data_IF_853037561396
#
_entry.id   IF_853037561396
#
_cell.length_a   1.000
_cell.length_b   1.000
_cell.length_c   1.000
_cell.angle_alpha   90.00
_cell.angle_beta   90.00
_cell.angle_gamma   90.00
#
_symmetry.space_group_name_H-M   'P 1'
#
loop_
_entity.id
_entity.type
_entity.pdbx_description
1 polymer ?
#
# COMPACT_ATOMS: atom_id res chain seq x y z
N UNK A 1 20.77 11.49 -15.16
CA UNK A 1 20.78 11.26 -13.60
C UNK A 1 19.76 12.08 -12.81
N UNK A 2 18.92 11.05 -12.45
CA UNK A 2 18.37 11.23 -11.20
C UNK A 2 18.62 10.89 -9.75
N UNK A 3 19.45 10.93 -9.37
CA UNK A 3 19.50 11.19 -7.79
C UNK A 3 18.63 11.89 -6.88
N UNK A 4 17.83 10.83 -6.41
CA UNK A 4 17.25 11.55 -4.84
C UNK A 4 17.70 12.33 -4.05
N UNK A 5 18.25 13.38 -4.18
CA UNK A 5 18.83 14.22 -3.68
C UNK A 5 17.92 14.67 -2.37
N UNK A 6 18.93 15.22 -0.90
CA UNK A 6 18.05 16.12 -0.58
C UNK A 6 17.02 17.10 -0.55
N UNK A 7 16.71 17.95 -1.51
CA UNK A 7 15.40 18.62 -2.35
C UNK A 7 14.43 18.08 -2.71
N UNK A 8 14.77 16.67 -2.77
CA UNK A 8 13.78 15.50 -3.33
C UNK A 8 12.42 15.59 -2.84
N UNK A 9 12.21 15.92 -1.37
CA UNK A 9 10.72 15.98 -0.44
C UNK A 9 10.86 16.90 0.40
N UNK A 10 11.43 18.39 0.23
CA UNK A 10 10.61 19.42 0.53
C UNK A 10 9.26 20.60 0.28
N UNK A 11 8.32 19.16 -0.78
CA UNK A 11 7.11 19.27 -0.86
C UNK A 11 6.44 18.61 0.22
N UNK A 12 6.62 17.34 0.91
CA UNK A 12 5.77 16.11 1.24
C UNK A 12 5.46 16.91 2.23
N UNK A 13 6.24 17.21 3.48
CA UNK A 13 5.75 18.55 4.77
C UNK A 13 4.11 18.85 4.74
N UNK A 14 4.15 19.58 2.83
CA UNK A 14 3.32 20.42 2.85
C UNK A 14 2.00 18.84 2.12
N UNK A 15 2.17 18.46 1.45
CA UNK A 15 1.45 17.60 1.11
C UNK A 15 0.82 16.50 2.16
N UNK A 16 1.61 16.14 3.26
CA UNK A 16 1.10 15.86 3.73
C UNK A 16 0.25 16.27 4.92
N UNK A 17 0.37 17.84 5.08
CA UNK A 17 -0.70 18.45 5.77
C UNK A 17 -1.83 18.23 4.90
N UNK A 18 -1.61 18.98 3.39
CA UNK A 18 -2.78 19.43 2.68
C UNK A 18 -4.17 17.57 3.33
N UNK A 19 -3.18 16.67 2.81
CA UNK A 19 -4.02 15.58 3.20
C UNK A 19 -4.73 15.26 4.58
N UNK A 20 -3.76 16.01 5.65
CA UNK A 20 -4.52 15.78 7.00
C UNK A 20 -5.54 16.70 7.05
N UNK A 21 -5.62 17.97 6.11
CA UNK A 21 -6.34 19.16 6.30
C UNK A 21 -8.00 18.76 6.31
N UNK A 22 -7.34 17.50 5.06
CA UNK A 22 -9.08 17.46 3.84
C UNK A 22 -9.18 15.86 4.95
N UNK A 23 -8.77 15.16 5.34
CA UNK A 23 -9.47 13.91 5.57
C UNK A 23 -9.10 13.66 7.55
N UNK A 24 -8.49 14.96 8.31
CA UNK A 24 -8.76 15.04 9.58
C UNK A 24 -9.93 15.13 10.74
N UNK A 25 -10.57 15.28 10.10
CA UNK A 25 -12.64 15.43 10.34
C UNK A 25 -12.60 13.51 10.43
N UNK A 26 -11.67 12.61 9.99
CA UNK A 26 -12.11 11.15 10.18
C UNK A 26 -11.78 11.26 11.56
N UNK A 27 -10.72 12.03 12.30
CA UNK A 27 -10.29 11.26 13.45
C UNK A 27 -11.59 10.86 14.46
N UNK A 28 -12.71 11.90 14.36
CA UNK A 28 -14.02 11.74 15.23
C UNK A 28 -14.64 10.93 15.08
N UNK A 29 -14.58 10.36 13.43
CA UNK A 29 -15.61 9.33 13.27
C UNK A 29 -15.40 7.60 14.00
N UNK A 30 -16.21 6.87 14.63
CA UNK A 30 -16.20 5.73 14.09
C UNK A 30 -16.12 4.50 13.58
N UNK A 31 -16.07 3.28 14.03
CA UNK A 31 -16.15 2.24 13.24
C UNK A 31 -17.80 2.12 12.35
N UNK A 32 -17.77 1.51 11.27
CA UNK A 32 -18.98 1.45 10.51
C UNK A 32 -18.33 0.10 9.50
N UNK A 33 -19.61 -0.65 8.81
CA UNK A 33 -20.00 -1.46 7.73
C UNK A 33 -18.77 -3.07 8.65
N UNK A 34 -17.77 -2.80 7.11
CA UNK A 34 -17.34 -4.13 7.29
C UNK A 34 -16.09 -3.96 8.41
N UNK A 35 -15.90 -2.97 9.74
CA UNK A 35 -15.32 -3.02 10.20
C UNK A 35 -16.11 -3.94 11.71
N UNK A 36 -17.09 -3.81 11.37
CA UNK A 36 -17.84 -4.41 12.69
C UNK A 36 -16.87 -5.92 13.06
N UNK A 37 -17.35 -6.62 11.51
CA UNK A 37 -16.69 -8.11 11.81
C UNK A 37 -15.14 -8.55 11.84
N UNK A 38 -14.53 -7.21 11.08
CA UNK A 38 -13.12 -7.89 10.75
C UNK A 38 -12.36 -6.83 12.38
N UNK A 39 -13.00 -5.85 12.66
CA UNK A 39 -11.98 -5.32 14.21
C UNK A 39 -13.01 -4.99 15.18
N UNK A 40 -13.76 -4.87 15.28
CA UNK A 40 -14.69 -4.27 16.88
C UNK A 40 -15.35 -5.53 17.48
N UNK A 41 -15.70 -6.50 16.43
CA UNK A 41 -16.14 -7.71 17.26
C UNK A 41 -15.24 -9.11 16.36
N UNK A 42 -14.46 -8.69 16.02
CA UNK A 42 -13.14 -9.90 15.75
C UNK A 42 -12.05 -10.66 16.81
N UNK A 43 -12.35 -11.93 17.47
CA UNK A 43 -11.63 -12.44 18.57
C UNK A 43 -9.95 -12.48 18.02
N UNK A 44 -9.65 -12.92 16.64
CA UNK A 44 -8.53 -13.21 16.35
C UNK A 44 -7.73 -11.74 16.50
N UNK A 45 -8.15 -10.43 16.57
CA UNK A 45 -7.06 -9.70 17.05
C UNK A 45 -7.17 -8.55 18.72
N UNK A 46 -7.73 -9.74 19.28
CA UNK A 46 -7.60 -9.63 20.44
C UNK A 46 -6.52 -10.20 21.60
N UNK A 47 -6.41 -9.54 22.87
CA UNK A 47 -5.59 -10.35 23.65
C UNK A 47 -5.86 -11.25 24.25
N UNK A 48 -5.29 -12.73 24.46
CA UNK A 48 -3.71 -13.02 24.08
C UNK A 48 -3.79 -13.22 22.59
N UNK A 49 -2.97 -12.36 21.72
CA UNK A 49 -3.26 -13.09 19.99
C UNK A 49 -2.17 -14.36 19.99
N UNK A 50 -2.95 -15.10 19.21
CA UNK A 50 -2.80 -16.31 18.33
C UNK A 50 -2.36 -16.08 17.16
N UNK A 51 -0.71 -15.92 17.14
CA UNK A 51 -0.18 -15.36 15.72
C UNK A 51 -0.19 -16.59 14.63
N UNK A 52 -0.59 -17.90 15.34
CA UNK A 52 -0.37 -18.80 14.10
C UNK A 52 -1.44 -19.09 13.58
N UNK A 53 -2.20 -18.50 14.20
CA UNK A 53 -4.18 -18.23 13.14
C UNK A 53 -4.22 -16.84 12.42
N UNK A 54 -3.47 -16.11 12.80
CA UNK A 54 -3.54 -14.58 11.97
C UNK A 54 -2.31 -15.36 10.89
N UNK A 55 -1.96 -15.88 10.70
CA UNK A 55 -0.31 -16.03 9.63
C UNK A 55 -0.55 -17.13 8.84
N UNK A 56 -1.92 -18.04 9.63
CA UNK A 56 -2.30 -19.01 8.76
C UNK A 56 -3.66 -19.65 8.82
N UNK A 57 -4.57 -18.83 9.18
CA UNK A 57 -5.96 -19.00 9.25
C UNK A 57 -6.88 -17.83 8.26
N UNK A 58 -7.23 -18.11 7.20
CA UNK A 58 -8.43 -16.98 7.00
C UNK A 58 -9.39 -16.79 7.36
N UNK A 59 -9.90 -17.60 7.97
CA UNK A 59 -10.91 -17.34 8.98
C UNK A 59 -10.75 -16.26 10.41
N UNK A 60 -9.70 -16.00 10.52
CA UNK A 60 -9.04 -14.96 11.39
C UNK A 60 -9.10 -13.66 10.75
N UNK A 61 -9.56 -13.51 9.52
CA UNK A 61 -10.18 -11.77 9.19
C UNK A 61 -11.17 -11.78 9.65
N UNK A 62 -12.45 -12.79 10.06
CA UNK A 62 -13.55 -12.03 10.05
C UNK A 62 -14.27 -13.28 10.87
N UNK A 63 -15.15 -12.80 11.85
CA UNK A 63 -16.06 -13.19 12.63
C UNK A 63 -17.37 -13.62 11.86
N UNK A 64 -17.35 -13.51 10.54
CA UNK A 64 -18.66 -13.30 10.07
C UNK A 64 -18.13 -15.03 9.37
N UNK A 65 -19.33 -15.78 9.08
CA UNK A 65 -19.18 -17.05 8.66
C UNK A 65 -19.01 -16.99 7.44
N UNK A 66 -18.15 -17.89 6.54
CA UNK A 66 -18.00 -17.71 5.27
C UNK A 66 -17.39 -16.29 4.22
N UNK A 67 -16.88 -15.59 5.25
CA UNK A 67 -16.31 -14.08 5.14
C UNK A 67 -14.67 -13.93 5.20
N UNK A 68 -14.07 -15.33 4.95
CA UNK A 68 -12.74 -15.75 5.65
C UNK A 68 -11.75 -15.06 4.28
N UNK A 69 -10.85 -14.52 4.36
CA UNK A 69 -9.54 -13.95 3.65
C UNK A 69 -8.66 -14.25 4.11
N UNK A 70 -7.53 -14.98 3.27
CA UNK A 70 -6.41 -14.43 3.95
C UNK A 70 -5.31 -13.24 4.10
N UNK A 71 -4.95 -12.73 4.77
CA UNK A 71 -4.53 -11.22 4.91
C UNK A 71 -3.78 -10.87 6.10
N UNK A 72 -2.78 -11.75 6.48
CA UNK A 72 -2.26 -11.66 7.61
C UNK A 72 -1.29 -10.39 8.01
N UNK A 73 -0.91 -9.94 7.13
CA UNK A 73 0.22 -8.22 7.21
C UNK A 73 -1.00 -7.27 7.68
N UNK A 74 -1.92 -7.11 6.96
CA UNK A 74 -3.53 -6.28 7.57
C UNK A 74 -3.65 -7.08 8.90
N UNK A 75 -3.73 -8.07 9.15
CA UNK A 75 -4.49 -8.09 10.52
C UNK A 75 -3.54 -7.93 11.64
N UNK A 76 -2.13 -8.18 11.15
CA UNK A 76 -1.12 -8.04 12.30
C UNK A 76 -1.15 -6.28 12.38
N UNK A 77 -1.73 -5.50 11.49
CA UNK A 77 -1.42 -3.89 11.70
C UNK A 77 -2.72 -3.64 12.55
N UNK A 78 -4.09 -4.68 12.41
CA UNK A 78 -5.10 -4.56 13.24
C UNK A 78 -4.88 -4.67 14.31
N UNK A 79 -3.90 -5.86 15.18
CA UNK A 79 -3.67 -6.11 16.28
C UNK A 79 -2.89 -4.75 16.82
N UNK A 80 -1.43 -4.68 16.05
CA UNK A 80 -0.80 -3.43 16.53
C UNK A 80 -1.57 -2.20 17.07
N UNK A 81 -2.66 -2.02 15.98
CA UNK A 81 -3.57 -0.55 16.26
C UNK A 81 -4.41 -0.68 17.87
N UNK A 82 -5.22 -2.10 17.65
CA UNK A 82 -5.83 -2.38 18.96
C UNK A 82 -5.01 -2.34 20.23
N UNK A 83 -3.78 -2.78 20.37
CA UNK A 83 -2.30 -2.71 21.46
C UNK A 83 -2.30 -1.25 21.79
N UNK A 84 -1.83 -0.42 20.88
CA UNK A 84 -1.83 1.09 21.17
C UNK A 84 -3.45 1.83 21.31
N UNK A 85 -4.73 1.68 21.48
CA UNK A 85 -5.57 2.17 21.33
C UNK A 85 -6.90 1.64 22.09
N UNK A 86 -7.21 0.30 22.20
CA UNK A 86 -8.10 -0.66 21.73
C UNK A 86 -8.91 -0.19 20.68
N UNK A 87 -9.85 -0.06 21.11
CA UNK A 87 -11.77 0.56 19.97
C UNK A 87 -11.29 2.25 20.13
N UNK A 88 -10.35 3.03 20.19
CA UNK A 88 -10.25 4.53 20.34
C UNK A 88 -10.16 4.31 18.63
N UNK A 89 -11.79 4.92 17.97
CA UNK A 89 -11.58 5.23 16.68
C UNK A 89 -10.26 6.37 16.23
N UNK A 90 -10.40 7.42 16.71
CA UNK A 90 -9.07 8.22 16.31
C UNK A 90 -7.87 7.72 15.56
N UNK A 91 -7.51 6.78 16.41
CA UNK A 91 -5.76 6.18 16.38
C UNK A 91 -6.11 5.51 15.09
N UNK A 92 -6.91 5.00 14.97
CA UNK A 92 -7.67 3.71 13.63
C UNK A 92 -8.06 4.71 12.37
N UNK A 93 -8.25 5.93 12.22
CA UNK A 93 -8.17 6.86 11.36
C UNK A 93 -6.91 7.54 11.07
N UNK A 94 -6.48 8.20 12.04
CA UNK A 94 -4.95 8.60 12.06
C UNK A 94 -3.88 7.91 11.38
N UNK A 95 -3.96 6.54 11.96
CA UNK A 95 -3.32 5.37 10.65
C UNK A 95 -3.75 5.82 9.29
N UNK A 96 -4.72 5.52 8.98
CA UNK A 96 -5.53 5.56 7.59
C UNK A 96 -5.04 6.62 7.24
N UNK A 97 -5.18 7.95 8.06
CA UNK A 97 -4.41 9.31 6.78
C UNK A 97 -3.40 9.09 6.63
N UNK A 98 -2.30 8.72 7.38
CA UNK A 98 -0.79 8.73 7.63
C UNK A 98 -0.58 7.71 6.28
N UNK A 99 -1.26 6.53 6.22
CA UNK A 99 -0.87 5.88 4.79
C UNK A 99 -1.39 6.47 3.75
N UNK A 100 -2.45 7.28 3.92
CA UNK A 100 -2.83 7.51 2.44
C UNK A 100 -1.86 8.89 2.20
N UNK A 101 -1.37 9.25 3.12
CA UNK A 101 -0.34 10.38 2.56
C UNK A 101 1.01 9.88 2.64
N UNK A 102 1.95 8.86 3.22
CA UNK A 102 2.65 8.19 2.38
C UNK A 102 2.27 7.70 1.01
N UNK A 103 0.83 6.68 0.94
CA UNK A 103 0.52 6.31 -0.68
C UNK A 103 0.54 7.61 -1.67
N UNK A 104 0.22 8.87 -1.43
CA UNK A 104 0.32 9.85 -2.12
C UNK A 104 1.51 10.87 -2.42
N UNK A 105 2.47 10.18 -1.37
CA UNK A 105 3.89 10.60 -1.89
C UNK A 105 4.74 9.89 -3.00
N UNK A 106 4.30 8.90 -2.78
CA UNK A 106 4.85 7.31 -3.68
C UNK A 106 4.49 7.92 -5.13
N UNK A 107 3.05 8.18 -5.29
CA UNK A 107 2.56 8.40 -6.64
C UNK A 107 3.37 9.41 -7.08
N UNK A 108 4.02 10.63 -5.97
CA UNK A 108 4.92 12.02 -6.59
C UNK A 108 5.85 11.15 -7.13
N UNK A 109 6.93 10.61 -6.27
CA UNK A 109 7.99 9.58 -6.34
C UNK A 109 7.62 8.80 -7.62
N UNK A 110 6.36 8.07 -8.58
CA UNK A 110 6.45 7.40 -9.73
C UNK A 110 6.39 8.10 -10.51
N UNK A 111 5.06 9.21 -10.38
CA UNK A 111 5.46 10.31 -11.55
C UNK A 111 6.35 11.05 -11.70
N UNK A 112 7.65 11.04 -10.78
CA UNK A 112 9.29 11.54 -11.62
C UNK A 112 9.69 10.42 -11.57
N UNK A 113 9.99 9.45 -11.80
CA UNK A 113 10.44 8.53 -11.83
C UNK A 113 9.94 7.68 -13.21
N UNK A 114 8.67 8.17 -13.46
CA UNK A 114 8.25 8.42 -15.15
C UNK A 114 8.79 9.21 -15.85
N UNK A 115 9.18 10.60 -15.39
CA UNK A 115 10.15 11.39 -16.10
C UNK A 115 9.10 12.39 -16.45
N UNK A 116 8.10 13.06 -15.30
CA UNK A 116 7.59 14.01 -14.63
C UNK A 116 8.35 15.05 -14.43
N UNK A 117 8.25 16.00 -15.02
CA UNK A 117 8.53 17.79 -14.13
C UNK A 117 7.93 17.35 -12.76
N UNK A 118 8.62 18.34 -12.14
CA UNK A 118 8.26 18.54 -10.49
C UNK A 118 6.94 19.09 -10.27
N UNK A 119 6.00 20.16 -11.04
CA UNK A 119 5.17 20.52 -10.85
C UNK A 119 3.96 19.40 -11.26
N UNK A 120 3.99 18.91 -12.81
CA UNK A 120 3.17 17.34 -13.13
C UNK A 120 3.54 16.58 -11.95
N UNK A 121 4.25 16.26 -11.31
CA UNK A 121 4.51 15.02 -10.70
C UNK A 121 3.77 15.47 -9.10
N UNK A 122 4.06 16.84 -8.60
CA UNK A 122 3.00 17.24 -7.79
C UNK A 122 1.50 17.00 -7.44
N UNK A 123 1.27 17.79 -8.89
CA UNK A 123 -0.04 17.33 -8.89
C UNK A 123 -0.53 16.06 -9.17
N UNK A 124 0.21 15.24 -9.21
CA UNK A 124 -0.24 13.21 -9.24
C UNK A 124 -0.88 13.05 -7.86
N UNK A 125 0.61 13.44 -7.22
CA UNK A 125 -0.18 13.02 -5.84
C UNK A 125 -1.04 13.82 -5.02
N UNK A 126 -1.26 15.12 -5.12
CA UNK A 126 -2.63 16.01 -4.96
C UNK A 126 -3.76 15.36 -5.31
N UNK A 127 -3.66 14.99 -6.74
CA UNK A 127 -4.88 14.38 -7.53
C UNK A 127 -5.53 13.08 -6.85
N UNK A 128 -4.46 12.24 -6.76
CA UNK A 128 -4.48 11.14 -6.10
C UNK A 128 -5.06 11.70 -4.87
N UNK A 129 -4.09 12.37 -3.79
CA UNK A 129 -4.50 12.44 -2.42
C UNK A 129 -5.82 12.85 -1.99
N UNK A 130 -6.30 13.98 -2.69
CA UNK A 130 -7.90 14.58 -2.86
C UNK A 130 -8.86 14.06 -3.57
N UNK A 131 -8.95 12.93 -4.93
CA UNK A 131 -9.60 12.25 -5.63
C UNK A 131 -10.96 12.18 -4.78
N UNK A 132 -12.24 12.50 -5.24
CA UNK A 132 -13.13 11.75 -4.41
C UNK A 132 -13.42 10.06 -3.72
N UNK A 133 -13.24 9.76 -4.68
CA UNK A 133 -12.62 8.15 -4.95
C UNK A 133 -11.96 7.58 -3.46
N UNK A 134 -10.99 8.44 -3.10
CA UNK A 134 -9.93 8.45 -1.68
C UNK A 134 -10.94 8.06 -0.48
N UNK A 135 -12.07 8.68 -0.57
CA UNK A 135 -12.99 9.32 0.96
C UNK A 135 -12.45 7.47 1.52
N UNK A 136 -12.75 6.36 0.50
CA UNK A 136 -13.37 5.33 0.99
C UNK A 136 -12.19 4.39 1.96
N UNK A 137 -10.93 4.38 0.95
CA UNK A 137 -9.69 4.11 1.77
C UNK A 137 -9.17 4.70 3.04
N UNK A 138 -9.53 5.87 3.18
CA UNK A 138 -9.06 6.93 4.17
C UNK A 138 -10.70 6.72 5.29
N UNK A 139 -11.80 6.92 4.99
CA UNK A 139 -12.49 6.86 6.21
C UNK A 139 -13.23 5.55 6.58
N UNK A 140 -13.26 4.34 5.66
CA UNK A 140 -13.14 3.19 6.31
C UNK A 140 -12.24 2.57 6.95
N UNK A 141 -12.29 2.16 8.13
CA UNK A 141 -10.90 1.89 8.81
C UNK A 141 -10.39 0.41 7.95
N UNK A 142 -11.35 -0.52 8.00
CA UNK A 142 -11.13 -1.63 7.53
C UNK A 142 -10.73 -1.82 5.94
N UNK A 143 -11.11 -0.92 5.31
CA UNK A 143 -10.33 -0.34 3.92
C UNK A 143 -8.77 0.07 3.95
N UNK A 144 -8.34 0.01 4.83
CA UNK A 144 -6.55 -0.03 5.02
C UNK A 144 -5.95 -1.19 4.22
N UNK A 145 -6.64 -2.20 4.13
CA UNK A 145 -6.41 -3.23 3.24
C UNK A 145 -5.94 -2.82 1.61
N UNK A 146 -6.57 -1.71 1.28
CA UNK A 146 -6.48 -1.20 -0.19
C UNK A 146 -5.57 -0.01 0.12
N UNK A 147 -4.92 0.65 1.12
CA UNK A 147 -3.84 1.64 1.01
C UNK A 147 -2.86 1.07 1.84
N UNK A 148 -2.80 -0.35 2.57
CA UNK A 148 -1.62 -0.80 2.23
C UNK A 148 -1.13 -1.82 1.00
N UNK A 149 -2.12 -2.43 0.07
CA UNK A 149 -2.11 -2.96 -0.84
C UNK A 149 -1.40 -2.19 -1.76
N UNK A 150 -1.72 -0.56 -1.79
CA UNK A 150 -1.83 0.18 -2.36
C UNK A 150 -0.06 0.77 -2.30
N UNK A 151 -0.27 0.75 -1.05
CA UNK A 151 1.56 1.39 -0.70
C UNK A 151 2.31 0.56 -0.93
N UNK A 152 2.42 -0.94 -1.04
CA UNK A 152 3.49 -1.99 -1.29
C UNK A 152 3.71 -2.13 -2.41
N UNK A 153 2.98 -2.33 -3.14
CA UNK A 153 2.51 -2.43 -5.06
C UNK A 153 3.48 -1.16 -5.71
N UNK A 154 3.03 0.14 -4.93
CA UNK A 154 3.66 1.30 -5.43
C UNK A 154 5.52 1.17 -5.15
N UNK A 155 6.00 0.53 -3.96
CA UNK A 155 7.10 0.44 -3.51
C UNK A 155 7.93 -0.70 -4.10
N UNK A 156 6.99 -1.71 -4.84
CA UNK A 156 7.29 -2.53 -5.77
C UNK A 156 7.52 -2.27 -7.23
N UNK A 157 6.72 -1.16 -7.45
CA UNK A 157 6.84 -0.57 -9.13
C UNK A 157 8.45 0.72 -9.19
N UNK A 158 8.49 1.32 -7.59
CA UNK A 158 9.27 2.21 -7.68
C UNK A 158 10.70 1.05 -7.32
N UNK A 159 10.53 0.22 -6.69
CA UNK A 159 11.93 -0.62 -6.14
C UNK A 159 12.30 -1.66 -7.79
N UNK A 160 11.16 -1.49 -8.41
CA UNK A 160 12.00 -2.44 -9.47
C UNK A 160 12.18 -1.51 -10.79
N UNK A 161 11.73 -0.07 -10.71
CA UNK A 161 12.15 1.11 -11.88
C UNK A 161 13.57 1.23 -11.72
N UNK A 162 14.34 1.28 -10.18
CA UNK A 162 15.03 2.07 -9.35
C UNK A 162 16.56 0.86 -10.00
N UNK A 163 15.66 -0.23 -9.75
CA UNK A 163 16.41 -1.53 -9.59
C UNK A 163 16.93 -2.32 -10.63
N UNK A 164 16.33 -1.58 -11.90
CA UNK A 164 17.08 -1.74 -13.26
C UNK A 164 17.54 -0.43 -13.78
N UNK A 165 17.33 0.43 -12.92
CA UNK A 165 18.41 1.67 -13.44
C UNK A 165 20.01 1.21 -13.76
N UNK A 166 21.05 2.24 -14.25
CA UNK A 166 22.00 1.92 -14.53
C UNK A 166 22.89 1.97 -13.01
N UNK A 167 22.51 2.52 -12.08
CA UNK A 167 23.08 2.50 -10.75
C UNK A 167 22.43 1.81 -9.49
N UNK A 168 21.38 0.87 -9.94
CA UNK A 168 20.13 0.24 -9.36
C UNK A 168 20.89 -1.00 -8.90
N UNK A 169 20.86 -1.48 -7.88
CA UNK A 169 21.07 -2.35 -6.78
C UNK A 169 20.84 -3.87 -6.83
N UNK A 170 21.07 -4.76 -6.66
CA UNK A 170 20.13 -5.91 -6.20
C UNK A 170 19.66 -5.81 -4.89
N UNK A 171 19.38 -4.91 -4.19
CA UNK A 171 18.99 -4.32 -2.50
C UNK A 171 17.19 -4.03 -3.43
N UNK A 172 17.70 -3.33 -4.33
CA UNK A 172 16.69 -2.37 -5.34
C UNK A 172 15.03 -3.76 -5.47
N UNK A 173 15.56 -4.58 -6.30
CA UNK A 173 15.11 -5.97 -6.79
C UNK A 173 14.63 -6.62 -5.13
N UNK A 174 15.26 -7.26 -4.83
CA UNK A 174 14.80 -7.24 -3.44
C UNK A 174 13.85 -7.07 -2.36
N UNK A 175 14.16 -5.57 -2.34
CA UNK A 175 12.81 -4.62 -1.61
C UNK A 175 11.78 -4.06 -2.67
N UNK A 176 11.65 -4.51 -3.84
CA UNK A 176 10.63 -4.51 -4.73
C UNK A 176 9.81 -6.05 -4.65
N UNK A 177 10.82 -7.22 -4.62
CA UNK A 177 9.51 -8.39 -4.80
C UNK A 177 9.55 -8.59 -2.85
N UNK A 178 10.06 -7.97 -1.55
CA UNK A 178 9.45 -8.57 -0.34
C UNK A 178 8.43 -7.51 -0.44
N UNK A 179 8.01 -5.92 -1.01
CA UNK A 179 6.97 -5.30 -0.94
C UNK A 179 5.96 -5.58 -1.85
N UNK A 180 6.28 -6.15 -3.07
CA UNK A 180 5.19 -7.29 -3.47
C UNK A 180 4.57 -8.27 -2.84
N UNK A 181 5.42 -9.70 -2.09
CA UNK A 181 5.23 -10.73 -1.10
C UNK A 181 3.94 -9.55 0.17
N UNK A 182 4.34 -8.61 0.77
CA UNK A 182 3.72 -7.73 1.57
C UNK A 182 2.49 -7.22 1.52
N UNK A 183 2.32 -6.68 -0.01
CA UNK A 183 0.81 -6.30 -0.42
C UNK A 183 0.01 -7.30 -1.08
N UNK A 184 0.04 -8.73 -0.90
CA UNK A 184 -0.60 -9.72 -1.29
C UNK A 184 -0.34 -10.13 -0.17
N UNK A 185 -0.17 -10.15 1.36
CA UNK A 185 -0.30 -10.38 2.44
C UNK A 185 -1.60 -9.41 2.80
N UNK A 186 -1.99 -8.51 2.09
CA UNK A 186 -2.84 -7.15 2.89
C UNK A 186 -3.93 -7.37 1.64
N UNK A 187 -4.11 -7.38 0.63
CA UNK A 187 -5.16 -7.83 -0.57
C UNK A 187 -4.87 -8.53 -2.12
N UNK A 188 -5.50 -9.01 -2.45
CA UNK A 188 -5.62 -9.40 -4.26
C UNK A 188 -5.03 -8.24 -4.92
N UNK A 189 -5.56 -7.46 -4.71
CA UNK A 189 -5.13 -6.39 -6.02
C UNK A 189 -3.55 -5.68 -6.13
N UNK A 190 -3.23 -6.52 -5.07
CA UNK A 190 -1.45 -6.11 -5.18
C UNK A 190 -0.51 -7.17 -6.49
N UNK A 191 -1.43 -8.42 -6.97
CA UNK A 191 -0.92 -9.26 -7.70
C UNK A 191 -0.91 -8.09 -9.35
N UNK A 192 -1.75 -7.13 -9.31
CA UNK A 192 -1.27 -6.32 -10.59
C UNK A 192 0.48 -6.12 -10.76
N UNK A 193 0.52 -6.24 -10.14
CA UNK A 193 1.93 -5.29 -9.81
C UNK A 193 2.61 -6.11 -11.51
N UNK A 194 3.18 -7.59 -12.04
CA UNK A 194 3.68 -7.62 -13.00
C UNK A 194 3.16 -6.97 -13.92
N UNK A 195 1.58 -7.08 -14.39
CA UNK A 195 0.83 -6.21 -15.37
C UNK A 195 1.47 -5.10 -15.36
N UNK A 196 1.18 -4.29 -14.41
CA UNK A 196 1.88 -2.76 -14.40
C UNK A 196 3.29 -2.82 -14.37
N UNK A 197 3.67 -2.93 -14.33
CA UNK A 197 5.65 -3.25 -14.34
C UNK A 197 5.76 -3.64 -15.99
N UNK A 198 5.03 -4.72 -16.46
CA UNK A 198 5.07 -5.08 -18.01
C UNK A 198 4.73 -3.63 -18.50
N UNK A 199 3.42 -3.43 -18.38
CA UNK A 199 3.11 -1.95 -19.23
C UNK A 199 4.30 -0.68 -19.30
N UNK A 200 4.71 -1.11 -17.59
CA UNK A 200 6.16 0.72 -17.87
C UNK A 200 7.31 0.22 -18.53
N UNK A 201 7.37 -1.40 -18.64
CA UNK A 201 8.75 -1.81 -19.28
C UNK A 201 8.26 -1.85 -20.90
N UNK A 202 7.05 -1.95 -21.72
CA UNK A 202 7.00 -1.51 -22.63
C UNK A 202 6.26 -0.28 -22.79
N UNK A 203 5.95 0.62 -22.57
CA UNK A 203 5.40 2.44 -22.71
C UNK A 203 6.85 2.77 -22.59
N UNK A 204 7.47 2.98 -21.21
CA UNK A 204 8.31 3.95 -20.82
C UNK A 204 9.75 3.33 -21.23
N UNK A 205 9.98 1.94 -20.95
CA UNK A 205 11.75 1.39 -20.71
C UNK A 205 11.65 0.68 -22.08
N UNK A 206 10.55 1.37 -23.23
CA UNK A 206 10.53 0.29 -24.91
C UNK A 206 11.71 -0.86 -24.88
N UNK A 207 11.34 -1.61 -23.44
CA UNK A 207 12.21 -3.01 -23.55
C UNK A 207 11.31 -3.63 -24.36
N UNK A 208 12.69 -4.40 -25.31
CA UNK A 208 11.68 -5.74 -26.03
C UNK A 208 11.33 -6.86 -25.57
N UNK A 209 9.87 -7.47 -26.23
CA UNK A 209 9.20 -8.58 -25.37
C UNK A 209 10.04 -9.63 -23.95
N UNK A 210 11.47 -9.95 -25.04
CA UNK A 210 12.05 -10.74 -24.09
C UNK A 210 12.94 -10.57 -22.55
N UNK A 211 12.81 -9.12 -22.90
CA UNK A 211 13.69 -8.95 -21.70
C UNK A 211 12.31 -7.91 -20.49
N UNK A 212 11.04 -7.87 -21.46
CA UNK A 212 9.94 -7.55 -20.27
C UNK A 212 9.35 -9.03 -19.76
N UNK A 213 9.40 -9.74 -20.37
CA UNK A 213 9.42 -11.39 -20.02
C UNK A 213 10.11 -11.43 -18.72
N UNK A 214 11.44 -11.91 -18.96
CA UNK A 214 12.49 -11.55 -17.72
C UNK A 214 12.76 -11.01 -16.67
N UNK A 215 12.12 -9.68 -17.00
CA UNK A 215 11.94 -8.37 -15.92
C UNK A 215 10.95 -8.61 -14.83
N UNK A 216 9.49 -9.12 -15.57
CA UNK A 216 8.52 -9.53 -14.83
C UNK A 216 8.33 -11.03 -14.73
N UNK A 217 9.08 -12.11 -14.51
CA UNK A 217 8.87 -13.21 -14.32
C UNK A 217 8.97 -13.37 -12.62
N UNK A 218 9.57 -12.93 -12.18
CA UNK A 218 10.26 -12.67 -10.68
C UNK A 218 8.68 -12.09 -9.86
N UNK A 219 8.19 -11.28 -10.60
CA UNK A 219 6.96 -10.23 -9.67
C UNK A 219 5.32 -11.58 -10.05
N UNK A 220 5.66 -12.13 -11.36
CA UNK A 220 4.37 -12.92 -11.81
C UNK A 220 4.40 -14.42 -10.74
N UNK A 221 5.70 -14.83 -10.78
CA UNK A 221 5.94 -16.12 -10.11
C UNK A 221 5.18 -15.88 -8.41
N UNK A 222 5.22 -14.61 -7.88
CA UNK A 222 4.97 -14.34 -6.59
C UNK A 222 3.47 -14.45 -6.75
N UNK A 223 2.90 -13.22 -7.27
CA UNK A 223 1.65 -13.09 -7.95
C UNK A 223 0.77 -14.31 -7.76
N UNK A 224 0.96 -15.48 -8.81
CA UNK A 224 0.04 -16.48 -8.84
C UNK A 224 0.35 -17.45 -7.72
N UNK A 225 1.71 -17.55 -6.87
CA UNK A 225 1.34 -18.52 -6.34
C UNK A 225 0.91 -18.06 -4.86
N UNK A 226 0.43 -16.96 -4.55
CA UNK A 226 -0.24 -16.57 -3.13
C UNK A 226 -1.77 -16.52 -3.44
N UNK A 227 -2.49 -17.19 -4.04
CA UNK A 227 -3.55 -17.63 -4.21
C UNK A 227 -3.98 -18.94 -4.92
#
# INVERSE_FOLDING_TARGET
MIGVTASSWRWAPALGLLIVLVYGQTLTHGFHFDDDHTIVHNPSIRSPVEWSVVWSDPTAFSRTPGAGMFRPLLLSSFVANYWWSGLDGWSWHAVNVALHALVSMLVVLLARDLGCREGPALAAGVLFGLHPLAVEPVSYISSRSESLATLFLLLCILGHIRGHRQDGTRLHRALSLGALAAGLCCKATAATAPLLIAAYELSVSRAGGRKVARRTAPTAVIGIRAW
#
